data_IF_694959843420
#
_entry.id   IF_694959843420
#
_cell.length_a   1.000
_cell.length_b   1.000
_cell.length_c   1.000
_cell.angle_alpha   90.00
_cell.angle_beta   90.00
_cell.angle_gamma   90.00
#
_symmetry.space_group_name_H-M   'P 1'
#
loop_
_entity.id
_entity.type
_entity.pdbx_description
1 polymer ?
#
# COMPACT_ATOMS: atom_id res chain seq x y z
N UNK A 1 15.95 2.38 -3.15
CA UNK A 1 15.05 1.79 -3.90
C UNK A 1 13.44 1.17 -2.98
N UNK A 2 13.91 0.96 -2.08
CA UNK A 2 12.74 0.43 -1.17
C UNK A 2 11.25 1.50 -1.03
N UNK A 3 11.85 2.92 -0.59
CA UNK A 3 11.24 4.36 -0.91
C UNK A 3 10.26 4.16 -1.86
N UNK A 4 10.82 4.30 -3.22
CA UNK A 4 10.30 4.04 -4.60
C UNK A 4 9.20 2.80 -4.65
N UNK A 5 9.46 2.15 -4.62
CA UNK A 5 8.40 1.11 -4.58
C UNK A 5 6.99 0.87 -3.68
N UNK A 6 7.07 1.48 -2.32
CA UNK A 6 6.56 1.90 -1.05
C UNK A 6 5.42 3.42 -2.06
N UNK A 7 6.36 4.17 -2.77
CA UNK A 7 5.65 5.38 -3.66
C UNK A 7 4.65 4.85 -4.63
N UNK A 8 5.15 3.95 -5.39
CA UNK A 8 4.14 2.97 -6.60
C UNK A 8 3.35 2.68 -5.69
N UNK A 9 3.29 1.85 -4.47
CA UNK A 9 2.37 0.68 -4.09
C UNK A 9 1.19 2.10 -3.76
N UNK A 10 1.18 3.09 -2.40
CA UNK A 10 0.31 3.95 -2.80
C UNK A 10 -0.46 4.45 -3.71
N UNK A 11 0.12 4.51 -4.83
CA UNK A 11 -0.20 5.13 -5.82
C UNK A 11 -1.29 4.21 -6.47
N UNK A 12 -0.79 3.07 -6.07
CA UNK A 12 -1.54 1.99 -6.85
C UNK A 12 -2.83 1.70 -5.88
N UNK A 13 -2.36 1.84 -4.97
CA UNK A 13 -3.92 1.85 -3.86
C UNK A 13 -5.14 2.97 -3.37
N UNK A 14 -4.62 4.26 -4.31
CA UNK A 14 -5.50 5.12 -4.34
C UNK A 14 -6.12 5.11 -5.61
N UNK A 15 -5.85 4.90 -6.87
CA UNK A 15 -6.08 4.41 -7.61
C UNK A 15 -7.05 3.34 -8.58
N UNK A 16 -6.47 2.61 -7.53
CA UNK A 16 -7.35 1.06 -8.06
C UNK A 16 -7.54 0.60 -6.94
N UNK A 17 -8.78 -1.12 -7.33
CA UNK A 17 -8.97 -1.66 -6.13
C UNK A 17 -8.51 -2.80 -5.85
N UNK A 18 -6.97 -2.78 -6.64
CA UNK A 18 -6.30 -4.07 -6.84
C UNK A 18 -6.33 -4.87 -5.54
N UNK A 19 -6.01 -6.23 -5.28
CA UNK A 19 -5.79 -7.07 -4.12
C UNK A 19 -4.47 -6.51 -3.65
N UNK A 20 -3.96 -6.76 -2.41
CA UNK A 20 -2.84 -6.08 -1.62
C UNK A 20 -1.73 -6.69 -2.22
N UNK A 21 -2.07 -8.59 -2.28
CA UNK A 21 -1.05 -9.25 -2.77
C UNK A 21 -0.51 -8.79 -4.48
N UNK A 22 -1.68 -8.50 -5.42
CA UNK A 22 -1.16 -8.14 -6.60
C UNK A 22 -0.40 -6.96 -6.28
N UNK A 23 -0.62 -5.83 -6.03
CA UNK A 23 0.19 -4.17 -5.54
C UNK A 23 1.53 -4.71 -5.07
N UNK A 24 1.39 -5.73 -3.96
CA UNK A 24 3.06 -6.24 -3.61
C UNK A 24 3.76 -6.74 -4.70
N UNK A 25 3.23 -7.50 -5.32
CA UNK A 25 4.00 -8.54 -6.14
C UNK A 25 4.64 -7.30 -7.70
N UNK A 26 3.52 -5.96 -8.22
CA UNK A 26 3.81 -5.25 -9.07
C UNK A 26 4.79 -4.39 -8.25
N UNK A 27 4.72 -3.70 -7.28
CA UNK A 27 5.84 -3.31 -6.76
C UNK A 27 7.24 -4.15 -6.30
N UNK A 28 7.56 -5.52 -6.73
CA UNK A 28 8.20 -6.08 -6.86
C UNK A 28 8.61 -6.70 -5.14
N UNK A 29 7.44 -6.83 -4.62
CA UNK A 29 8.10 -7.55 -3.24
C UNK A 29 8.00 -9.10 -3.36
N UNK A 30 9.14 -10.03 -2.70
CA UNK A 30 8.77 -11.51 -2.98
C UNK A 30 7.69 -11.86 -2.34
N UNK A 31 7.12 -11.12 -1.11
CA UNK A 31 5.89 -12.10 -0.33
C UNK A 31 5.40 -10.97 0.32
N UNK A 32 4.47 -10.82 0.28
CA UNK A 32 3.05 -9.60 1.08
C UNK A 32 3.66 -9.54 2.09
N UNK A 33 4.03 -10.61 3.34
CA UNK A 33 4.46 -10.14 4.67
C UNK A 33 5.07 -8.95 4.92
N UNK A 34 6.49 -8.78 3.83
CA UNK A 34 7.58 -8.20 3.43
C UNK A 34 7.49 -7.00 3.48
N UNK A 35 6.32 -7.03 2.12
CA UNK A 35 5.55 -5.57 1.49
C UNK A 35 4.92 -5.00 2.91
N UNK A 36 3.71 -5.50 3.85
CA UNK A 36 2.93 -5.22 4.49
C UNK A 36 4.29 -4.59 6.01
N UNK A 37 5.08 -5.18 6.36
CA UNK A 37 5.95 -4.79 7.06
C UNK A 37 6.82 -3.21 6.66
N UNK A 38 6.96 -3.45 5.49
CA UNK A 38 8.30 -2.46 4.79
C UNK A 38 7.06 -0.81 5.12
N UNK A 39 5.82 -1.05 4.44
CA UNK A 39 4.75 -0.62 3.81
C UNK A 39 4.54 0.17 5.41
N UNK A 40 4.33 -0.40 6.23
CA UNK A 40 3.95 -0.15 7.51
C UNK A 40 5.09 0.83 7.97
N UNK A 41 5.97 0.46 7.97
CA UNK A 41 7.37 1.47 8.65
C UNK A 41 8.19 2.40 7.76
N UNK A 42 7.08 2.26 6.95
CA UNK A 42 7.54 3.46 5.75
C UNK A 42 6.38 4.40 6.01
N UNK A 43 5.01 4.11 6.50
CA UNK A 43 3.70 5.16 6.36
C UNK A 43 3.50 5.73 7.07
N UNK A 44 3.72 4.38 8.79
CA UNK A 44 3.34 4.09 9.35
C UNK A 44 2.15 3.97 10.05
N UNK A 45 0.90 3.17 8.98
CA UNK A 45 -0.16 1.96 8.77
C UNK A 45 0.19 1.16 7.88
N UNK A 46 -0.92 0.09 8.08
CA UNK A 46 -0.57 -0.88 6.98
C UNK A 46 -1.51 -0.32 5.86
N UNK A 47 -1.01 -1.12 4.25
CA UNK A 47 -1.91 -1.03 3.04
C UNK A 47 -2.89 -1.15 2.82
N UNK A 48 -3.46 -2.09 3.99
CA UNK A 48 -5.41 -2.00 4.22
C UNK A 48 -6.16 -0.40 4.60
N UNK A 49 -5.22 -0.28 6.01
CA UNK A 49 -5.56 0.91 6.84
C UNK A 49 -5.58 2.31 5.88
N UNK A 50 -4.16 2.12 5.14
CA UNK A 50 -3.99 3.46 4.38
C UNK A 50 -5.38 3.57 3.02
N UNK A 51 -5.49 2.75 2.26
CA UNK A 51 -6.41 1.95 1.24
C UNK A 51 -7.71 2.86 2.01
N UNK A 52 -8.23 2.70 3.45
CA UNK A 52 -9.18 2.69 4.18
C UNK A 52 -9.33 4.44 3.85
N UNK A 53 -8.49 4.93 4.42
CA UNK A 53 -8.80 6.32 5.13
C UNK A 53 -8.76 7.08 3.77
N UNK A 54 -8.38 6.82 2.77
CA UNK A 54 -8.60 7.58 1.24
C UNK A 54 -9.80 7.00 1.06
N UNK A 55 -10.63 6.07 1.38
CA UNK A 55 -11.72 5.65 0.66
C UNK A 55 -13.29 6.55 1.53
N UNK A 56 -12.57 6.48 2.76
CA UNK A 56 -13.60 6.63 3.80
C UNK A 56 -14.52 8.37 3.43
N UNK A 57 -15.18 8.53 3.28
CA UNK A 57 -15.88 10.27 3.02
C UNK A 57 -14.89 10.61 3.78
N UNK A 58 -14.33 11.83 3.78
CA UNK A 58 -14.23 12.65 4.99
C UNK A 58 -15.65 13.21 5.41
N UNK A 59 -15.41 13.19 7.13
CA UNK A 59 -16.64 12.76 7.58
C UNK A 59 -17.13 14.60 8.07
N UNK A 60 -18.11 14.94 7.08
CA UNK A 60 -18.39 16.50 7.31
C UNK A 60 -19.27 16.28 8.61
#
# INVERSE_FOLDING_TARGET
>A
MLQSRIGKACKLLIHTNALISVISDQCGFNNISNFNRRFLMIKGNTPKQFRKSIKAPSPL
#
